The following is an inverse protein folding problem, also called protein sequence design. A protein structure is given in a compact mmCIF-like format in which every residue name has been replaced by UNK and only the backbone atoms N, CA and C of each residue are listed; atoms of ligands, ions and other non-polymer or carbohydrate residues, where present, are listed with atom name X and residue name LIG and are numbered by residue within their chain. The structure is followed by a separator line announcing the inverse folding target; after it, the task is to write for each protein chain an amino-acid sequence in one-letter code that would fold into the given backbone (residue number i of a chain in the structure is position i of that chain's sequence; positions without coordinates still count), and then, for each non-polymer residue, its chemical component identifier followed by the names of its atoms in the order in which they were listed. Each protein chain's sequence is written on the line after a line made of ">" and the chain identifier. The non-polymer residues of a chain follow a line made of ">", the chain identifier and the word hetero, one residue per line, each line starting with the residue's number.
data_IF_033226664733
#
_entry.id   IF_033226664733
#
_cell.length_a   1.000
_cell.length_b   1.000
_cell.length_c   1.000
_cell.angle_alpha   90.00
_cell.angle_beta   90.00
_cell.angle_gamma   90.00
#
_symmetry.space_group_name_H-M   'P 1'
#
loop_
_entity.id
_entity.type
_entity.pdbx_description
1 polymer ?
#
# COMPACT_ATOMS: atom_id res chain seq x y z
N UNK A 1 -5.18 5.24 -10.24
CA UNK A 1 -4.35 4.80 -10.91
C UNK A 1 -4.05 3.93 -9.92
N UNK A 2 -3.61 3.95 -8.44
CA UNK A 2 -2.97 3.02 -7.81
C UNK A 2 -3.83 1.36 -7.67
N UNK A 3 -5.22 2.31 -7.73
CA UNK A 3 -6.41 1.01 -8.12
C UNK A 3 -6.17 0.19 -8.88
N UNK A 4 -5.63 0.52 -9.59
CA UNK A 4 -5.46 -0.20 -11.21
C UNK A 4 -4.56 -1.15 -10.90
N UNK A 5 -3.47 -0.89 -10.32
CA UNK A 5 -2.02 -2.14 -9.91
C UNK A 5 -2.94 -2.25 -8.90
N UNK A 6 -3.52 -2.09 -8.24
CA UNK A 6 -4.17 -3.21 -7.14
C UNK A 6 -5.17 -4.21 -7.69
N UNK A 7 -5.65 -3.83 -8.87
CA UNK A 7 -6.48 -4.55 -9.43
C UNK A 7 -5.81 -5.59 -10.56
N UNK A 8 -4.73 -5.79 -10.49
CA UNK A 8 -3.87 -6.21 -12.01
C UNK A 8 -4.08 -5.90 -13.41
N UNK A 9 -4.18 -4.90 -13.44
CA UNK A 9 -4.02 -3.79 -14.20
C UNK A 9 -5.29 -3.32 -15.04
N UNK A 10 -6.55 -3.77 -14.39
CA UNK A 10 -7.69 -3.23 -14.46
C UNK A 10 -8.50 -2.04 -14.41
N UNK A 11 -8.56 -1.13 -14.82
CA UNK A 11 -9.05 0.08 -13.75
C UNK A 11 -10.61 -0.21 -13.41
N UNK A 12 -10.50 -0.15 -11.98
CA UNK A 12 -11.86 -0.91 -11.36
C UNK A 12 -13.25 0.06 -11.71
N UNK A 13 -13.19 1.31 -12.12
CA UNK A 13 -13.85 2.33 -12.44
C UNK A 13 -14.72 2.42 -14.21
N UNK A 14 -13.62 1.71 -14.69
CA UNK A 14 -14.16 1.71 -16.19
C UNK A 14 -14.23 0.34 -16.75
N UNK A 15 -13.66 -0.72 -16.21
CA UNK A 15 -13.02 -1.94 -16.37
C UNK A 15 -12.11 -2.52 -17.73
N UNK A 16 -11.84 -1.46 -17.91
CA UNK A 16 -11.24 -1.51 -19.07
C UNK A 16 -9.12 -1.91 -18.67
N UNK A 17 -9.00 -2.88 -19.19
CA UNK A 17 -7.47 -3.15 -19.19
C UNK A 17 -6.38 -2.59 -19.54
N UNK A 18 -5.76 -1.27 -18.90
CA UNK A 18 -4.98 -0.36 -19.20
C UNK A 18 -3.41 -0.75 -19.01
N UNK A 19 -3.20 -2.09 -18.01
CA UNK A 19 -1.92 -2.49 -18.04
C UNK A 19 -1.94 -3.64 -18.16
N UNK A 20 -0.23 -4.88 -18.69
CA UNK A 20 -0.02 -6.41 -18.63
C UNK A 20 -0.38 -6.61 -17.29
N UNK A 21 -0.67 -7.90 -16.99
CA UNK A 21 -0.21 -8.16 -16.12
C UNK A 21 0.91 -8.74 -15.27
N UNK A 22 1.97 -8.64 -16.30
CA UNK A 22 3.65 -9.08 -15.92
C UNK A 22 3.61 -7.32 -15.79
N UNK A 23 3.02 -6.69 -15.74
CA UNK A 23 4.23 -4.94 -15.65
C UNK A 23 3.46 -4.50 -14.24
N UNK A 24 2.33 -4.97 -13.63
CA UNK A 24 1.85 -4.59 -13.06
C UNK A 24 2.57 -5.74 -12.08
N UNK A 25 2.70 -6.76 -11.63
CA UNK A 25 3.53 -7.63 -11.03
C UNK A 25 4.95 -6.90 -11.03
N UNK A 26 5.65 -6.49 -11.90
CA UNK A 26 6.90 -5.92 -11.83
C UNK A 26 7.06 -4.74 -11.08
N UNK A 27 6.15 -3.98 -11.25
CA UNK A 27 6.18 -2.66 -10.95
C UNK A 27 5.80 -2.80 -9.01
N UNK A 28 4.90 -3.77 -9.01
CA UNK A 28 4.53 -3.87 -7.21
C UNK A 28 6.13 -4.59 -6.38
N UNK A 29 6.91 -5.19 -7.22
CA UNK A 29 7.60 -6.12 -7.08
C UNK A 29 8.83 -5.36 -6.33
N UNK A 30 9.02 -4.38 -7.68
CA UNK A 30 10.08 -2.87 -7.52
C UNK A 30 9.47 -1.97 -6.26
N UNK A 31 7.98 -1.21 -6.50
CA UNK A 31 7.58 -0.33 -5.33
C UNK A 31 7.93 -0.95 -3.94
N UNK A 32 7.98 -1.97 -3.68
CA UNK A 32 7.95 -2.93 -2.39
C UNK A 32 9.13 -2.55 -1.72
N UNK A 33 10.47 -2.88 -2.90
CA UNK A 33 11.96 -2.97 -2.10
C UNK A 33 12.24 -1.58 -2.37
N UNK A 34 12.31 -0.54 -3.54
CA UNK A 34 12.86 0.46 -3.79
C UNK A 34 11.63 1.93 -3.87
N UNK A 35 10.70 2.15 -3.16
CA UNK A 35 9.52 2.67 -3.31
C UNK A 35 9.92 3.77 -2.37
N UNK A 36 10.52 3.75 -1.13
CA UNK A 36 10.75 4.83 -0.35
C UNK A 36 12.00 5.48 0.23
N UNK A 37 12.93 5.94 -0.89
CA UNK A 37 13.70 6.53 -1.22
C UNK A 37 15.15 5.33 -0.23
N UNK A 38 15.60 5.62 0.77
CA UNK A 38 16.73 5.31 1.62
C UNK A 38 15.88 4.70 3.14
N UNK A 39 14.10 4.80 2.94
CA UNK A 39 13.76 4.41 3.68
C UNK A 39 12.89 2.92 3.29
N UNK A 40 12.99 2.56 2.17
CA UNK A 40 12.45 1.47 1.39
C UNK A 40 12.50 0.30 2.34
N UNK A 41 14.08 0.00 3.09
CA UNK A 41 13.81 -1.44 3.81
C UNK A 41 12.93 -1.57 4.90
N UNK A 42 13.29 -0.13 5.56
CA UNK A 42 12.15 -0.19 6.69
C UNK A 42 10.44 -0.13 6.55
N UNK A 43 10.39 0.46 5.50
CA UNK A 43 8.97 0.92 5.48
C UNK A 43 8.52 -0.70 4.25
N UNK A 44 9.53 -1.32 3.94
CA UNK A 44 8.94 -2.87 3.80
C UNK A 44 8.51 -3.89 4.58
N UNK A 45 9.61 -3.60 5.83
CA UNK A 45 9.89 -4.44 6.90
C UNK A 45 8.37 -3.84 7.90
N UNK A 46 7.54 -2.96 7.82
CA UNK A 46 6.82 -2.34 9.22
C UNK A 46 5.57 -2.07 8.35
N UNK A 47 5.40 -1.69 7.35
CA UNK A 47 4.01 -1.83 6.61
C UNK A 47 4.43 -2.80 5.60
N UNK A 48 5.16 -3.49 4.90
CA UNK A 48 4.73 -3.91 3.81
C UNK A 48 3.82 -4.21 3.43
N UNK A 49 3.61 -3.01 2.57
CA UNK A 49 3.20 -2.62 1.39
C UNK A 49 3.78 -2.25 -0.19
N UNK A 50 3.67 -2.54 -1.68
CA UNK A 50 4.42 -1.62 -2.41
C UNK A 50 3.97 -0.23 -2.36
N UNK A 51 4.47 1.01 -1.89
CA UNK A 51 4.61 2.19 -2.02
C UNK A 51 5.25 3.23 -3.19
N UNK A 52 5.32 4.29 -3.59
CA UNK A 52 6.02 4.96 -3.57
C UNK A 52 5.97 6.63 -3.56
N UNK A 53 7.11 7.52 -3.24
CA UNK A 53 6.59 8.70 -2.65
C UNK A 53 7.50 9.72 -3.71
N UNK A 54 7.34 10.62 -3.64
CA UNK A 54 7.78 11.89 -4.52
C UNK A 54 7.77 12.97 -3.49
N UNK A 55 8.70 13.92 -3.67
CA UNK A 55 9.47 15.31 -3.15
C UNK A 55 8.03 16.25 -3.33
N UNK A 56 7.02 16.32 -3.70
CA UNK A 56 5.74 16.86 -3.37
C UNK A 56 4.75 16.66 -2.41
N UNK A 57 4.89 15.86 -1.38
CA UNK A 57 4.73 14.93 -0.08
C UNK A 57 3.67 13.88 -0.68
N UNK A 58 3.80 12.96 -2.08
CA UNK A 58 2.80 12.49 -2.17
C UNK A 58 3.11 10.71 -2.06
N UNK A 59 2.32 10.20 -1.22
CA UNK A 59 2.51 8.88 -1.24
C UNK A 59 1.58 8.40 -2.02
N UNK A 60 1.95 7.28 -3.30
CA UNK A 60 1.27 6.31 -4.10
C UNK A 60 1.60 4.91 -3.50
N UNK A 61 0.08 4.34 -2.70
CA UNK A 61 -0.23 3.20 -1.54
C UNK A 61 -0.88 2.45 -2.47
N UNK A 62 -0.33 0.76 -2.60
CA UNK A 62 -1.05 -0.10 -3.32
C UNK A 62 -1.23 -1.34 -1.62
N UNK A 63 -2.85 -2.08 -2.01
CA UNK A 63 -3.17 -2.60 -1.17
C UNK A 63 -3.68 -3.61 -1.72
N UNK A 64 -2.22 -4.96 -2.57
CA UNK A 64 -3.27 -6.12 -3.58
C UNK A 64 -4.61 -6.87 -3.45
N UNK A 65 -4.90 -6.56 -4.54
CA UNK A 65 -6.63 -7.17 -4.01
C UNK A 65 -7.50 -6.23 -3.55
N UNK A 66 -7.31 -5.60 -3.02
CA UNK A 66 -8.11 -4.79 -1.99
C UNK A 66 -8.31 -3.16 -2.60
N UNK A 67 -7.34 -2.46 -2.30
CA UNK A 67 -7.62 -0.87 -2.97
C UNK A 67 -6.06 -0.36 -3.34
N UNK A 68 -6.23 0.64 -4.10
CA UNK A 68 -5.28 1.63 -4.38
C UNK A 68 -5.41 3.02 -3.19
N UNK A 69 -4.46 3.60 -2.75
CA UNK A 69 -4.66 4.78 -2.15
C UNK A 69 -3.76 6.03 -2.61
N UNK A 70 -3.75 7.28 -2.34
CA UNK A 70 -2.94 8.33 -2.88
C UNK A 70 -3.15 9.64 -1.36
N UNK A 71 -1.47 9.29 -0.68
CA UNK A 71 -1.75 10.12 0.51
C UNK A 71 -0.71 11.49 0.04
N UNK A 72 -1.44 12.51 0.46
CA UNK A 72 -0.66 13.88 -0.14
C UNK A 72 -0.11 15.04 1.27
N UNK A 73 0.96 15.44 1.75
CA UNK A 73 0.99 16.28 2.51
C UNK A 73 2.23 16.80 2.13
N UNK A 74 2.51 17.95 1.76
CA UNK A 74 3.57 18.46 1.74
C UNK A 74 5.09 18.73 2.04
N UNK A 75 4.82 18.64 3.98
CA UNK A 75 6.06 18.51 4.68
C UNK A 75 6.67 17.03 4.87
N UNK A 76 7.89 16.88 4.55
CA UNK A 76 8.34 15.82 4.03
C UNK A 76 9.70 15.72 5.10
N UNK A 77 9.80 14.01 6.00
CA UNK A 77 11.15 14.14 6.75
C UNK A 77 12.24 13.93 6.51
N UNK A 78 13.46 13.54 7.02
CA UNK A 78 14.98 13.63 6.70
C UNK A 78 15.48 12.67 5.42
N UNK A 79 14.49 12.06 5.22
CA UNK A 79 14.59 10.72 4.10
C UNK A 79 13.63 11.31 3.15
N UNK A 80 13.24 12.31 2.62
CA UNK A 80 12.31 12.84 1.40
C UNK A 80 10.95 12.54 1.36
N UNK A 81 10.29 11.74 2.61
CA UNK A 81 9.07 10.87 2.48
C UNK A 81 8.02 11.76 3.39
N UNK A 82 7.06 12.26 2.88
CA UNK A 82 5.57 13.11 3.54
C UNK A 82 5.47 12.49 4.99
N UNK A 83 5.54 13.53 6.35
CA UNK A 83 5.85 13.12 7.51
C UNK A 83 4.13 12.24 7.49
N UNK A 84 3.61 12.95 7.16
CA UNK A 84 1.44 12.60 7.47
C UNK A 84 1.43 10.83 6.72
N UNK A 85 2.21 11.48 5.30
CA UNK A 85 2.09 9.99 4.65
C UNK A 85 2.35 8.77 5.23
N UNK A 86 3.68 8.68 5.78
CA UNK A 86 4.17 7.78 6.58
C UNK A 86 3.43 7.15 7.71
N UNK A 87 3.04 8.26 8.74
CA UNK A 87 2.50 7.71 9.87
C UNK A 87 1.13 7.18 9.44
N UNK A 88 0.30 7.82 8.49
CA UNK A 88 -0.98 7.02 8.00
C UNK A 88 -0.99 5.78 7.26
N UNK A 89 0.28 5.65 6.66
CA UNK A 89 0.38 4.28 6.00
C UNK A 89 1.00 3.19 7.27
N UNK A 90 1.99 3.73 8.44
CA UNK A 90 2.15 2.91 9.33
C UNK A 90 0.57 2.08 10.52
N UNK A 91 0.01 3.50 10.53
CA UNK A 91 -1.39 3.22 11.15
C UNK A 91 -2.41 2.41 10.62
N UNK A 92 -2.43 2.51 9.33
CA UNK A 92 -3.32 1.51 8.76
C UNK A 92 -3.05 0.03 8.70
N UNK A 93 -1.49 -0.38 8.82
CA UNK A 93 -1.46 -1.49 8.86
C UNK A 93 -1.35 -2.02 10.31
N UNK A 94 -1.30 -0.92 10.89
CA UNK A 94 -1.46 -1.16 12.40
C UNK A 94 -2.89 -2.17 12.74
N UNK A 95 -3.54 -1.20 12.24
CA UNK A 95 -5.32 -1.47 12.46
C UNK A 95 -5.74 -2.71 11.79
N UNK A 96 -5.46 -2.67 10.15
CA UNK A 96 -5.86 -3.48 9.70
C UNK A 96 -4.69 -4.79 9.31
N UNK A 97 -5.34 -5.98 9.02
CA UNK A 97 -4.76 -7.02 8.26
C UNK A 97 -4.13 -6.95 6.94
N UNK A 98 -3.61 -5.82 6.21
CA UNK A 98 -3.00 -5.56 5.21
C UNK A 98 -1.92 -5.50 4.83
N UNK A 99 -0.96 -5.86 5.92
CA UNK A 99 0.61 -6.25 5.42
C UNK A 99 0.74 -7.29 4.82
N UNK A 100 2.13 -7.43 3.64
CA UNK A 100 1.78 -8.42 2.43
C UNK A 100 1.75 -9.71 3.12
N UNK A 101 2.99 -10.03 4.77
CA UNK A 101 3.03 -11.21 5.51
C UNK A 101 1.78 -11.67 5.94
N UNK A 102 0.58 -10.39 6.69
CA UNK A 102 -0.02 -10.58 7.83
C UNK A 102 -1.21 -12.26 7.06
N UNK A 103 -1.85 -13.01 8.18
CA UNK A 103 -2.20 -13.78 7.80
C UNK A 103 -4.10 -13.17 7.58
N UNK A 104 -4.75 -14.16 6.63
CA UNK A 104 -5.79 -13.38 6.58
C UNK A 104 -7.04 -14.57 6.82
N UNK A 105 -5.85 -15.69 7.62
CA UNK A 105 -7.23 -16.27 9.06
C UNK A 105 -6.71 -16.22 10.66
N UNK A 106 -5.88 -16.17 10.58
CA UNK A 106 -5.62 -15.44 11.91
C UNK A 106 -3.86 -14.43 12.31
N UNK A 107 -5.33 -13.25 12.59
CA UNK A 107 -4.95 -11.81 12.15
C UNK A 107 -4.69 -11.06 13.68
N UNK A 108 -4.16 -11.33 15.31
CA UNK A 108 -4.17 -11.17 16.44
C UNK A 108 -5.57 -10.19 16.73
N UNK A 109 -5.35 -8.97 16.92
CA UNK A 109 -5.94 -8.00 17.59
C UNK A 109 -6.93 -7.20 16.17
N UNK A 110 -5.94 -7.29 15.00
CA UNK A 110 -6.18 -6.70 13.87
C UNK A 110 -7.50 -6.63 13.15
N UNK A 111 -7.94 -5.55 12.00
CA UNK A 111 -9.52 -5.77 11.59
C UNK A 111 -8.69 -6.39 10.29
N UNK A 112 -10.27 -7.12 9.51
CA UNK A 112 -10.47 -7.29 8.51
C UNK A 112 -11.58 -6.55 8.02
N UNK A 113 -11.27 -5.84 6.95
CA UNK A 113 -12.35 -4.53 6.41
C UNK A 113 -12.98 -5.60 4.81
N UNK A 114 -12.61 -6.87 4.55
CA UNK A 114 -13.13 -7.78 3.83
C UNK A 114 -14.11 -8.78 4.73
N UNK A 115 -13.92 -8.74 5.70
CA UNK A 115 -15.25 -9.51 6.60
C UNK A 115 -16.62 -8.87 6.71
N UNK A 116 -17.64 -9.32 6.69
CA UNK A 116 -18.57 -9.03 7.29
C UNK A 116 -18.68 -9.64 8.37
N UNK A 117 -19.09 -8.49 9.82
CA UNK A 117 -18.85 -8.68 11.12
C UNK A 117 -17.64 -8.79 11.60
N UNK A 118 -17.47 -7.77 12.70
CA UNK A 118 -16.49 -7.64 13.47
C UNK A 118 -15.54 -8.58 14.51
N UNK A 119 -15.49 -9.87 13.50
CA UNK A 119 -15.35 -11.54 14.15
C UNK A 119 -13.62 -11.44 14.83
N UNK A 120 -13.04 -10.41 15.68
CA UNK A 120 -12.16 -11.23 16.19
C UNK A 120 -12.05 -12.90 16.85
N UNK A 121 -12.36 -13.69 16.46
CA UNK A 121 -11.98 -14.66 16.79
C UNK A 121 -10.28 -14.86 17.73
#
# INVERSE_FOLDING_TARGET
>A
MAATLANGGFCPITGERVLNPEAVRNTLSLMHSCGMYDFSGQFAFHVGLPAKSGVSGGILLVVPNVMGIMCWSPPLDKLGNSVRGIQFCTDLVQLFNFHNYDNLRHFAKKLDPRREGGEQR
#
